data_IF_289766532796
#
_entry.id   IF_289766532796
#
_cell.length_a   1.000
_cell.length_b   1.000
_cell.length_c   1.000
_cell.angle_alpha   90.00
_cell.angle_beta   90.00
_cell.angle_gamma   90.00
#
_symmetry.space_group_name_H-M   'P 1'
#
loop_
_entity.id
_entity.type
_entity.pdbx_description
1 polymer ?
#
# COMPACT_ATOMS: atom_id res chain seq x y z
N UNK A 1 -32.53 -21.55 -59.66
CA UNK A 1 -33.16 -22.35 -58.60
C UNK A 1 -31.73 -21.67 -57.19
N UNK A 2 -32.32 -21.14 -56.26
CA UNK A 2 -31.01 -20.42 -55.64
C UNK A 2 -30.56 -21.56 -54.78
N UNK A 3 -28.44 -21.53 -54.61
CA UNK A 3 -27.88 -21.93 -53.93
C UNK A 3 -28.16 -21.74 -53.00
N UNK A 4 -27.95 -22.82 -51.23
CA UNK A 4 -27.27 -22.39 -50.41
C UNK A 4 -26.84 -21.23 -49.58
N UNK A 5 -27.48 -20.74 -48.36
CA UNK A 5 -26.61 -19.57 -47.58
C UNK A 5 -27.18 -19.81 -46.40
N UNK A 6 -27.07 -20.90 -45.53
CA UNK A 6 -27.24 -20.91 -44.28
C UNK A 6 -25.84 -20.22 -43.28
N UNK A 7 -26.04 -19.15 -42.68
CA UNK A 7 -25.18 -18.23 -41.91
C UNK A 7 -25.49 -18.56 -40.36
N UNK A 8 -24.31 -19.64 -40.10
CA UNK A 8 -24.38 -20.08 -38.83
C UNK A 8 -23.46 -19.33 -38.44
N UNK A 9 -23.45 -18.16 -37.74
CA UNK A 9 -22.11 -17.34 -37.21
C UNK A 9 -22.38 -18.47 -35.72
N UNK A 10 -21.32 -19.01 -35.68
CA UNK A 10 -20.81 -19.50 -34.22
C UNK A 10 -19.88 -18.62 -33.73
N UNK A 11 -20.67 -17.14 -32.85
CA UNK A 11 -19.73 -16.78 -32.01
C UNK A 11 -18.94 -17.25 -30.70
N UNK A 12 -17.78 -17.23 -31.60
CA UNK A 12 -16.62 -18.13 -30.62
C UNK A 12 -16.20 -16.57 -29.36
N UNK A 13 -15.94 -17.00 -28.51
CA UNK A 13 -14.88 -17.23 -27.68
C UNK A 13 -15.01 -15.63 -26.30
N UNK A 14 -16.30 -15.88 -25.41
CA UNK A 14 -16.23 -15.75 -24.15
C UNK A 14 -15.49 -16.60 -23.25
N UNK A 15 -14.23 -16.73 -22.88
CA UNK A 15 -14.00 -17.29 -21.64
C UNK A 15 -12.73 -16.65 -21.57
N UNK A 16 -12.50 -15.23 -21.33
CA UNK A 16 -11.88 -14.67 -20.41
C UNK A 16 -11.47 -15.23 -19.07
N UNK A 17 -10.51 -15.99 -18.53
CA UNK A 17 -9.86 -16.40 -17.83
C UNK A 17 -9.68 -15.06 -16.92
N UNK A 18 -10.61 -14.66 -15.98
CA UNK A 18 -10.22 -13.56 -15.12
C UNK A 18 -8.81 -14.45 -14.18
N UNK A 19 -7.47 -14.13 -14.05
CA UNK A 19 -6.88 -14.60 -13.24
C UNK A 19 -6.90 -13.63 -12.39
N UNK A 20 -8.07 -14.09 -11.29
CA UNK A 20 -7.56 -13.36 -10.01
C UNK A 20 -6.59 -13.73 -9.89
N UNK A 21 -5.21 -12.68 -9.64
CA UNK A 21 -4.55 -13.01 -9.30
C UNK A 21 -4.21 -12.20 -8.07
N UNK A 22 -4.61 -12.87 -6.57
CA UNK A 22 -4.61 -12.62 -5.38
C UNK A 22 -3.24 -12.21 -5.19
N UNK A 23 -2.39 -11.35 -5.39
CA UNK A 23 -1.35 -11.42 -4.06
C UNK A 23 -1.72 -11.12 -2.55
N UNK A 24 -0.18 -11.20 -1.97
CA UNK A 24 -0.57 -10.86 -0.95
C UNK A 24 -0.15 -9.73 -0.57
N UNK A 25 -0.62 -8.79 0.76
CA UNK A 25 -0.08 -7.60 0.95
C UNK A 25 1.63 -7.92 0.97
N UNK A 26 2.23 -7.41 1.14
CA UNK A 26 3.84 -7.47 1.57
C UNK A 26 4.10 -6.90 3.48
N UNK A 27 4.23 -7.60 3.83
CA UNK A 27 4.41 -7.30 5.37
C UNK A 27 6.27 -6.21 5.49
N UNK A 28 5.53 -5.49 6.77
CA UNK A 28 7.26 -4.86 6.40
C UNK A 28 7.47 -4.37 7.82
N UNK A 29 9.04 -4.35 8.17
CA UNK A 29 9.79 -3.79 9.21
C UNK A 29 10.73 -2.28 9.24
N UNK A 30 10.18 -1.37 9.73
CA UNK A 30 10.56 0.01 9.23
C UNK A 30 11.34 0.76 10.38
N UNK A 31 12.13 1.24 11.05
CA UNK A 31 12.12 1.68 12.11
C UNK A 31 12.73 3.04 11.74
N UNK A 32 12.44 4.17 12.77
CA UNK A 32 12.20 5.52 12.42
C UNK A 32 11.55 6.59 13.53
N UNK A 33 11.28 7.59 13.10
CA UNK A 33 10.62 8.54 13.78
C UNK A 33 9.06 9.03 13.48
N UNK A 34 7.97 8.51 14.17
CA UNK A 34 7.05 8.97 13.95
C UNK A 34 6.89 10.87 13.95
N UNK A 35 6.01 11.04 13.08
CA UNK A 35 5.73 12.09 12.86
C UNK A 35 4.17 12.62 12.39
N UNK A 36 3.29 13.67 12.88
CA UNK A 36 2.00 13.82 12.29
C UNK A 36 2.40 14.10 10.99
N UNK A 37 1.07 13.45 9.97
CA UNK A 37 1.18 13.74 8.49
C UNK A 37 0.67 15.25 8.33
N UNK A 38 1.29 16.14 7.88
CA UNK A 38 0.79 17.55 7.61
C UNK A 38 0.04 17.92 6.60
N UNK A 39 -0.19 18.53 6.10
CA UNK A 39 -0.96 18.98 4.66
C UNK A 39 -0.60 18.01 3.48
N UNK A 40 -0.92 16.88 2.95
CA UNK A 40 0.06 16.16 1.83
C UNK A 40 -0.94 16.21 0.82
N UNK A 41 -0.41 16.25 -0.77
CA UNK A 41 -1.35 16.58 -2.13
C UNK A 41 -1.63 15.01 -2.55
N UNK A 42 -1.06 14.01 -1.63
CA UNK A 42 -1.55 12.49 -1.78
C UNK A 42 -2.72 12.20 -0.51
N UNK A 43 -3.08 12.92 0.27
CA UNK A 43 -4.32 12.85 1.15
C UNK A 43 -4.48 11.64 1.94
N UNK A 44 -3.68 10.64 2.17
CA UNK A 44 -3.75 9.18 2.77
C UNK A 44 -2.59 9.53 3.71
N UNK A 45 -3.13 8.31 5.08
CA UNK A 45 -2.25 8.29 6.43
C UNK A 45 -2.49 8.98 7.00
N UNK A 46 -2.41 9.03 8.58
CA UNK A 46 -2.56 10.05 9.76
C UNK A 46 -0.93 10.45 9.78
N UNK A 47 -0.16 9.77 9.71
CA UNK A 47 1.13 9.98 10.66
C UNK A 47 2.15 9.54 8.98
N UNK A 48 3.53 9.97 9.42
CA UNK A 48 4.35 9.46 8.77
C UNK A 48 5.52 9.45 9.46
N UNK A 49 6.68 8.01 8.92
CA UNK A 49 7.65 7.28 9.80
C UNK A 49 9.06 8.03 8.75
N UNK A 50 9.60 8.75 9.39
CA UNK A 50 11.00 8.89 8.66
C UNK A 50 12.38 8.06 9.10
N UNK A 51 13.13 7.51 8.10
CA UNK A 51 13.88 6.74 8.94
C UNK A 51 15.02 6.78 9.86
N UNK A 52 15.56 6.71 10.72
CA UNK A 52 16.92 7.13 11.12
C UNK A 52 18.13 7.35 10.33
N UNK A 53 19.19 8.21 10.65
CA UNK A 53 20.09 8.63 10.32
C UNK A 53 21.06 7.40 9.56
N UNK A 54 21.06 6.44 10.77
CA UNK A 54 21.79 5.11 10.32
C UNK A 54 21.16 3.99 9.49
N UNK A 55 20.26 4.28 9.03
CA UNK A 55 19.59 3.11 8.00
C UNK A 55 19.10 3.98 7.26
N UNK A 56 19.23 5.30 6.84
CA UNK A 56 18.45 5.89 5.54
C UNK A 56 19.16 5.83 4.46
N UNK A 57 18.73 5.07 3.46
CA UNK A 57 18.97 5.13 2.04
C UNK A 57 17.92 6.40 1.57
N UNK A 58 18.75 7.54 1.23
CA UNK A 58 18.25 8.91 1.20
C UNK A 58 16.47 8.69 0.79
N UNK A 59 15.66 9.06 1.40
CA UNK A 59 14.33 9.38 1.02
C UNK A 59 13.08 8.31 1.20
N UNK A 60 14.05 7.05 2.27
CA UNK A 60 13.05 6.08 2.70
C UNK A 60 11.87 6.63 3.95
N UNK A 61 10.45 6.65 3.78
CA UNK A 61 9.94 7.57 4.69
C UNK A 61 8.34 6.44 3.94
N UNK A 62 7.37 6.13 5.05
CA UNK A 62 5.98 5.61 4.90
C UNK A 62 5.23 6.79 5.31
N UNK A 63 4.06 6.46 4.59
CA UNK A 63 2.56 7.00 5.50
C UNK A 63 2.28 5.97 6.24
N UNK A 64 2.13 6.12 8.00
CA UNK A 64 0.94 5.23 8.50
C UNK A 64 0.04 5.41 8.77
N UNK A 65 -1.21 4.75 8.82
CA UNK A 65 -2.45 4.49 10.00
C UNK A 65 -2.41 2.98 10.47
N UNK A 66 -3.27 2.91 11.65
CA UNK A 66 -3.32 1.80 12.18
C UNK A 66 -4.99 1.94 12.82
N UNK A 67 -5.56 0.57 12.86
CA UNK A 67 -6.89 0.96 13.31
C UNK A 67 -6.92 0.21 15.30
N UNK A 68 -5.21 -0.15 15.93
CA UNK A 68 -4.86 -0.98 16.91
C UNK A 68 -4.23 -0.16 17.71
N UNK A 69 -3.82 0.62 17.21
CA UNK A 69 -2.81 2.01 18.41
C UNK A 69 -3.06 3.60 17.83
N UNK A 70 -2.83 4.60 18.57
CA UNK A 70 -2.77 5.70 18.92
C UNK A 70 -1.64 5.98 18.47
N UNK A 71 -1.45 6.70 17.06
CA UNK A 71 0.26 6.73 16.29
C UNK A 71 0.74 7.95 17.10
N UNK A 72 -0.19 9.19 17.72
CA UNK A 72 0.32 10.13 17.95
C UNK A 72 0.91 9.92 19.41
N UNK A 73 1.08 8.64 20.47
CA UNK A 73 1.72 8.51 21.50
C UNK A 73 3.44 7.67 21.05
N UNK A 74 3.54 7.76 20.02
CA UNK A 74 4.63 7.21 19.81
C UNK A 74 5.22 8.35 19.09
N UNK A 75 4.91 9.46 18.73
CA UNK A 75 5.79 10.78 18.12
C UNK A 75 7.05 10.77 19.07
N UNK A 76 7.88 11.20 17.90
CA UNK A 76 9.13 11.98 18.29
C UNK A 76 10.40 10.88 19.57
N UNK A 77 9.81 9.93 19.70
CA UNK A 77 11.05 8.81 19.92
C UNK A 77 11.62 7.91 18.37
N UNK A 78 12.47 7.43 18.68
CA UNK A 78 12.54 6.48 17.70
C UNK A 78 11.81 4.90 18.14
N UNK A 79 11.20 4.45 16.93
CA UNK A 79 10.61 3.23 16.78
C UNK A 79 10.60 2.41 16.24
N UNK A 80 10.34 0.89 16.24
CA UNK A 80 10.30 -0.12 15.32
C UNK A 80 8.85 -0.23 14.53
N UNK A 81 8.36 0.01 13.90
CA UNK A 81 7.12 -0.06 13.04
C UNK A 81 6.87 -1.51 12.31
N UNK A 82 5.68 -2.25 12.42
CA UNK A 82 5.85 -3.40 11.52
C UNK A 82 3.91 -3.39 11.05
N UNK A 83 4.30 -4.04 10.03
CA UNK A 83 2.57 -4.10 9.28
C UNK A 83 2.84 -4.47 7.76
N UNK A 84 1.28 -4.23 7.17
CA UNK A 84 1.22 -4.42 5.60
C UNK A 84 1.40 -3.69 4.90
N UNK A 85 1.68 -3.09 3.84
CA UNK A 85 2.03 -2.16 3.06
C UNK A 85 0.28 -2.70 2.36
N UNK A 86 -0.21 -1.27 2.29
CA UNK A 86 -1.80 -0.93 1.19
C UNK A 86 -1.42 -1.08 -0.16
N UNK A 87 -2.50 -2.17 -0.30
CA UNK A 87 -2.40 -2.20 -2.00
C UNK A 87 -2.75 -1.23 -3.06
N UNK A 88 -2.40 -0.77 -3.89
CA UNK A 88 -2.74 0.78 -4.66
C UNK A 88 -2.38 1.64 -4.34
N UNK A 89 -1.55 1.74 -3.28
CA UNK A 89 -0.44 2.89 -2.78
C UNK A 89 1.22 2.82 -3.50
N UNK A 90 2.16 3.71 -3.54
CA UNK A 90 1.86 4.95 -4.03
C UNK A 90 0.46 6.08 -4.43
N UNK A 91 -0.03 6.63 -4.56
CA UNK A 91 -0.70 7.37 -5.44
C UNK A 91 0.09 8.86 -5.02
N UNK A 92 -0.18 9.93 -6.04
CA UNK A 92 -0.13 11.24 -6.53
C UNK A 92 1.11 11.96 -5.77
N UNK A 93 2.58 10.69 -5.88
CA UNK A 93 3.56 10.85 -5.92
C UNK A 93 4.00 10.58 -4.23
N UNK A 94 2.97 10.22 -3.58
CA UNK A 94 3.02 10.49 -2.09
C UNK A 94 4.02 8.59 -1.88
N UNK A 95 4.36 8.15 -0.51
CA UNK A 95 5.29 7.24 0.11
C UNK A 95 4.37 6.05 0.34
N UNK A 96 4.91 5.12 0.19
CA UNK A 96 4.33 3.61 0.44
C UNK A 96 3.37 3.37 1.91
N UNK A 97 2.58 2.88 1.67
CA UNK A 97 1.47 2.62 2.80
C UNK A 97 1.29 1.91 3.59
N UNK A 98 1.47 1.92 5.14
CA UNK A 98 1.44 1.03 6.01
C UNK A 98 -0.10 1.13 6.99
N UNK A 99 -0.43 -0.22 7.06
CA UNK A 99 -0.97 -0.28 7.91
C UNK A 99 -0.61 -0.97 9.69
N UNK A 100 -0.40 -0.41 10.33
CA UNK A 100 0.94 -0.80 11.49
C UNK A 100 -0.23 -1.51 12.20
N UNK A 101 0.49 -2.99 12.86
CA UNK A 101 -0.02 -3.87 13.28
C UNK A 101 0.74 -4.31 14.78
N UNK A 102 2.40 -4.20 14.83
CA UNK A 102 2.70 -3.76 15.76
C UNK A 102 3.98 -2.86 15.75
N UNK A 103 4.24 -2.09 17.26
CA UNK A 103 5.13 -0.61 17.59
C UNK A 103 5.64 -1.15 18.38
N UNK A 104 7.57 -1.43 18.15
CA UNK A 104 8.64 -1.53 19.47
C UNK A 104 9.59 -0.16 20.02
N UNK A 105 9.50 0.10 21.30
CA UNK A 105 10.41 0.88 21.71
C UNK A 105 11.68 0.16 21.93
N UNK A 106 12.56 0.64 21.38
CA UNK A 106 14.08 0.08 21.30
C UNK A 106 15.14 0.39 22.39
#
# INVERSE_FOLDING_TARGET
MIVNNSKTLTLSLLFSLVFISCEKNKYVSFEGVIQELEVTTWMYGTHIIYGTEANVTENERYALRSDNFDLSEFMLEPVLVEGYLIKGYPVDGGPEYINVDAIEIP
#
